data_IF_293305913554
#
_entry.id   IF_293305913554
#
_cell.length_a   1.000
_cell.length_b   1.000
_cell.length_c   1.000
_cell.angle_alpha   90.00
_cell.angle_beta   90.00
_cell.angle_gamma   90.00
#
_symmetry.space_group_name_H-M   'P 1'
#
loop_
_entity.id
_entity.type
_entity.pdbx_description
1 polymer ?
#
# COMPACT_ATOMS: atom_id res chain seq x y z
N UNK A 1 46.49 -36.00 -3.18
CA UNK A 1 46.17 -37.70 -3.02
C UNK A 1 45.55 -36.94 -1.03
N UNK A 2 44.29 -37.49 -0.71
CA UNK A 2 43.61 -37.19 0.06
C UNK A 2 43.87 -38.52 0.97
N UNK A 3 43.74 -38.00 2.60
CA UNK A 3 44.26 -39.04 3.95
C UNK A 3 43.47 -40.24 3.53
N UNK A 4 41.79 -40.16 2.92
CA UNK A 4 41.69 -41.45 2.63
C UNK A 4 42.03 -42.41 1.49
N UNK A 5 42.81 -41.81 0.82
CA UNK A 5 43.43 -41.92 -0.88
C UNK A 5 44.46 -42.77 0.01
N UNK A 6 45.67 -42.36 0.89
CA UNK A 6 46.81 -42.73 1.83
C UNK A 6 46.07 -43.26 2.16
N UNK A 7 45.52 -43.61 3.35
CA UNK A 7 45.32 -44.72 4.04
C UNK A 7 44.85 -46.33 3.16
N UNK A 8 43.91 -45.99 1.82
CA UNK A 8 44.13 -47.01 1.42
C UNK A 8 44.86 -47.86 0.50
N UNK A 9 46.35 -46.79 0.26
CA UNK A 9 47.32 -47.51 -0.12
C UNK A 9 48.01 -48.11 0.65
N UNK A 10 48.03 -47.69 2.11
CA UNK A 10 49.10 -47.86 3.34
C UNK A 10 48.07 -49.09 4.17
N UNK A 11 46.85 -49.60 3.45
CA UNK A 11 45.72 -50.47 4.41
C UNK A 11 45.63 -50.02 5.65
N UNK A 12 45.20 -48.77 6.00
CA UNK A 12 45.06 -48.08 7.71
C UNK A 12 44.14 -47.17 7.88
N UNK A 13 43.61 -47.14 8.67
CA UNK A 13 43.08 -45.94 9.07
C UNK A 13 43.03 -44.51 8.87
N UNK A 14 41.89 -43.65 8.05
CA UNK A 14 42.27 -41.95 7.98
C UNK A 14 42.90 -41.54 9.01
N UNK A 15 42.18 -41.67 10.04
CA UNK A 15 43.03 -41.25 11.16
C UNK A 15 44.35 -41.37 11.72
N UNK A 16 45.03 -42.50 11.42
CA UNK A 16 46.09 -42.75 11.45
C UNK A 16 47.01 -41.83 10.80
N UNK A 17 46.51 -41.84 9.35
CA UNK A 17 46.96 -41.03 8.35
C UNK A 17 47.34 -39.44 8.63
N UNK A 18 46.35 -38.82 9.48
CA UNK A 18 46.16 -37.60 10.27
C UNK A 18 47.11 -37.27 11.07
N UNK A 19 46.97 -38.42 12.00
CA UNK A 19 48.10 -38.24 13.40
C UNK A 19 49.42 -38.38 12.89
N UNK A 20 49.87 -39.23 11.84
CA UNK A 20 51.25 -38.86 11.19
C UNK A 20 51.50 -37.88 10.98
N UNK A 21 50.54 -37.41 9.98
CA UNK A 21 50.87 -35.99 9.65
C UNK A 21 51.12 -34.78 10.66
N UNK A 22 50.67 -34.79 11.72
CA UNK A 22 50.40 -34.10 12.53
C UNK A 22 51.88 -34.39 13.71
N UNK A 23 52.61 -35.23 13.38
CA UNK A 23 53.34 -35.95 14.28
C UNK A 23 55.00 -35.24 13.33
N UNK A 24 54.76 -35.47 12.36
CA UNK A 24 55.76 -34.70 11.49
C UNK A 24 55.31 -33.53 11.00
N UNK A 25 54.77 -32.51 11.29
CA UNK A 25 54.60 -30.96 11.06
C UNK A 25 53.91 -30.70 9.85
N UNK A 26 53.48 -31.72 9.14
CA UNK A 26 53.12 -31.69 8.22
C UNK A 26 51.30 -30.79 7.98
N UNK A 27 51.50 -29.80 6.88
CA UNK A 27 50.25 -29.09 6.83
C UNK A 27 48.76 -29.67 6.89
N UNK A 28 47.91 -30.09 7.35
CA UNK A 28 46.86 -30.85 7.02
C UNK A 28 45.74 -29.86 6.24
N UNK A 29 45.56 -30.45 4.89
CA UNK A 29 44.37 -29.44 4.60
C UNK A 29 43.33 -29.11 5.62
N UNK A 30 42.89 -27.84 5.22
CA UNK A 30 41.25 -27.33 5.28
C UNK A 30 40.53 -28.49 4.82
N UNK A 31 39.42 -28.62 5.43
CA UNK A 31 37.94 -29.17 4.73
C UNK A 31 37.97 -28.38 3.43
N UNK A 32 38.15 -26.92 3.46
CA UNK A 32 37.76 -26.12 2.30
C UNK A 32 39.04 -26.25 0.64
N UNK A 33 40.36 -26.41 1.44
CA UNK A 33 41.03 -26.55 0.74
C UNK A 33 41.28 -27.96 -0.17
N UNK A 34 41.00 -28.92 0.34
CA UNK A 34 40.26 -30.60 -0.35
C UNK A 34 39.59 -30.50 -0.63
N UNK A 35 38.50 -29.46 -0.77
CA UNK A 35 36.83 -29.36 -1.72
C UNK A 35 37.25 -28.41 -3.13
N UNK A 36 38.52 -27.42 -2.71
CA UNK A 36 38.89 -26.76 -4.13
C UNK A 36 39.94 -27.64 -5.24
N UNK A 37 40.15 -28.18 -4.60
CA UNK A 37 41.05 -29.28 -5.51
C UNK A 37 40.54 -30.28 -5.73
N UNK A 38 38.92 -31.08 -4.84
CA UNK A 38 38.60 -31.95 -5.63
C UNK A 38 37.49 -31.92 -6.93
N UNK A 39 37.19 -30.68 -6.47
CA UNK A 39 36.44 -29.69 -7.39
C UNK A 39 36.67 -29.00 -8.30
N UNK A 40 38.04 -29.15 -8.14
CA UNK A 40 38.47 -28.01 -9.01
C UNK A 40 37.58 -26.17 -9.59
N UNK A 41 37.06 -25.71 -8.49
CA UNK A 41 36.89 -24.93 -8.31
C UNK A 41 37.41 -23.08 -8.15
N UNK A 42 37.81 -22.35 -9.24
CA UNK A 42 38.08 -21.35 -8.77
C UNK A 42 37.68 -20.41 -9.88
N UNK A 43 37.10 -19.35 -9.12
CA UNK A 43 35.86 -17.83 -9.44
C UNK A 43 37.28 -16.67 -9.40
N UNK A 44 37.59 -16.19 -10.36
CA UNK A 44 38.39 -15.28 -11.07
C UNK A 44 38.02 -13.76 -10.12
N UNK A 45 38.89 -13.51 -9.31
CA UNK A 45 38.49 -12.18 -8.99
C UNK A 45 37.59 -11.46 -9.86
N UNK A 46 37.87 -11.04 -11.21
CA UNK A 46 37.32 -9.88 -12.23
C UNK A 46 35.66 -10.43 -12.02
N UNK A 47 35.58 -11.74 -12.56
CA UNK A 47 34.03 -12.48 -12.52
C UNK A 47 33.36 -12.54 -11.60
N UNK A 48 33.97 -12.45 -10.46
CA UNK A 48 33.66 -12.50 -9.39
C UNK A 48 33.00 -10.98 -8.84
N UNK A 49 33.97 -10.15 -9.23
CA UNK A 49 33.49 -8.70 -9.52
C UNK A 49 32.17 -8.10 -10.15
N UNK A 50 32.34 -8.71 -11.15
CA UNK A 50 31.10 -8.11 -12.39
C UNK A 50 29.97 -8.74 -11.64
N UNK A 51 30.02 -10.11 -11.69
CA UNK A 51 28.82 -11.00 -11.45
C UNK A 51 28.19 -10.46 -9.99
N UNK A 52 29.15 -10.43 -8.87
CA UNK A 52 28.46 -9.40 -7.22
C UNK A 52 28.29 -7.88 -7.52
N UNK A 53 28.92 -7.13 -7.94
CA UNK A 53 28.87 -5.74 -7.60
C UNK A 53 27.86 -5.40 -8.80
N UNK A 54 28.36 -5.53 -10.27
CA UNK A 54 27.72 -4.87 -11.59
C UNK A 54 26.23 -5.65 -11.95
N UNK A 55 26.15 -6.97 -12.21
CA UNK A 55 25.36 -8.15 -12.34
C UNK A 55 24.10 -8.23 -11.10
N UNK A 56 24.85 -7.64 -9.95
CA UNK A 56 23.81 -8.13 -8.49
C UNK A 56 23.18 -9.31 -8.27
N UNK A 57 23.98 -10.36 -8.94
CA UNK A 57 23.48 -11.77 -8.93
C UNK A 57 23.76 -12.31 -6.96
N UNK A 58 22.96 -12.70 -6.63
CA UNK A 58 22.95 -13.37 -5.15
C UNK A 58 24.00 -14.33 -4.74
N UNK A 59 24.44 -14.10 -3.84
CA UNK A 59 25.52 -15.69 -3.45
C UNK A 59 25.20 -16.96 -3.83
N UNK A 60 23.89 -17.19 -3.21
CA UNK A 60 23.38 -19.10 -4.31
C UNK A 60 23.11 -18.30 -5.68
N UNK A 61 22.99 -17.78 -6.37
CA UNK A 61 23.18 -17.32 -7.74
C UNK A 61 24.04 -17.79 -8.41
N UNK A 62 25.55 -16.90 -7.79
CA UNK A 62 26.29 -17.06 -8.23
C UNK A 62 26.63 -18.78 -7.82
N UNK A 63 26.76 -19.16 -6.76
CA UNK A 63 27.39 -20.57 -6.35
C UNK A 63 26.49 -21.26 -7.32
N UNK A 64 25.05 -21.26 -8.01
CA UNK A 64 24.55 -22.32 -8.73
C UNK A 64 25.44 -22.35 -10.29
N UNK A 65 26.06 -21.17 -10.49
CA UNK A 65 26.72 -20.58 -11.69
C UNK A 65 27.86 -21.45 -11.49
N UNK A 66 29.00 -21.39 -10.71
CA UNK A 66 30.25 -22.09 -10.19
C UNK A 66 30.22 -23.60 -9.54
N UNK A 67 28.57 -24.33 -9.54
CA UNK A 67 28.15 -25.55 -9.17
C UNK A 67 29.04 -25.91 -7.47
N UNK A 68 29.41 -24.45 -6.94
CA UNK A 68 29.83 -24.49 -5.85
C UNK A 68 28.17 -24.16 -4.51
N UNK A 69 29.27 -24.34 -3.47
CA UNK A 69 28.38 -23.71 -2.12
C UNK A 69 28.17 -21.80 -2.09
N UNK A 70 26.75 -21.80 -1.82
CA UNK A 70 26.61 -19.95 -1.42
C UNK A 70 27.71 -20.04 -0.13
N UNK A 71 28.24 -20.45 1.01
CA UNK A 71 29.23 -20.16 1.79
C UNK A 71 30.58 -19.91 1.12
N UNK A 72 31.10 -20.85 0.08
CA UNK A 72 32.50 -21.05 -0.85
C UNK A 72 32.54 -19.52 -1.35
N UNK A 73 31.16 -19.13 -1.76
CA UNK A 73 31.60 -17.50 -2.58
C UNK A 73 31.54 -16.86 -1.80
N UNK A 74 30.95 -16.67 -0.57
CA UNK A 74 31.23 -15.83 0.84
C UNK A 74 32.59 -16.11 1.16
N UNK A 75 33.21 -16.96 1.05
CA UNK A 75 34.57 -17.12 1.53
C UNK A 75 35.80 -16.06 0.87
N UNK A 76 34.67 -16.92 -1.10
CA UNK A 76 35.96 -16.19 -2.11
C UNK A 76 35.84 -14.57 -1.76
N UNK A 77 34.44 -14.03 -1.92
CA UNK A 77 34.56 -12.61 -1.60
C UNK A 77 35.15 -11.66 -0.49
N UNK A 78 35.67 -12.31 0.49
CA UNK A 78 36.20 -12.24 1.95
C UNK A 78 37.67 -12.33 1.31
N UNK A 79 38.24 -13.14 0.65
CA UNK A 79 39.72 -13.28 0.20
C UNK A 79 39.69 -12.31 -0.73
N UNK A 80 39.22 -12.10 -1.81
CA UNK A 80 39.56 -10.73 -2.90
C UNK A 80 39.34 -9.72 -2.08
N UNK A 81 38.77 -9.30 -1.07
CA UNK A 81 38.76 -7.79 -0.46
C UNK A 81 37.31 -7.20 -0.94
N UNK A 82 36.34 -7.80 -1.33
CA UNK A 82 35.40 -7.66 -2.28
C UNK A 82 34.36 -7.23 -0.74
N UNK A 83 33.48 -6.20 -0.48
CA UNK A 83 32.38 -5.80 0.47
C UNK A 83 31.41 -6.83 0.51
N UNK A 84 31.48 -7.30 1.57
CA UNK A 84 30.08 -8.23 1.77
C UNK A 84 28.76 -7.23 1.66
N UNK A 85 27.49 -7.70 0.97
CA UNK A 85 26.18 -7.33 0.81
C UNK A 85 25.83 -7.04 2.10
N UNK A 86 24.81 -6.61 3.46
CA UNK A 86 24.18 -6.27 4.63
C UNK A 86 23.40 -7.33 4.41
N UNK A 87 22.44 -8.02 5.20
CA UNK A 87 21.29 -8.65 4.92
C UNK A 87 20.63 -7.93 4.57
N UNK A 88 20.01 -6.34 4.30
CA UNK A 88 19.51 -5.53 3.95
C UNK A 88 19.32 -5.77 2.19
N UNK A 89 20.96 -5.42 1.85
CA UNK A 89 21.36 -5.81 0.21
C UNK A 89 21.21 -7.02 -0.03
N UNK A 90 21.12 -7.87 0.65
CA UNK A 90 21.28 -9.75 0.03
C UNK A 90 19.97 -10.20 -0.01
N UNK A 91 19.21 -9.93 0.90
CA UNK A 91 17.47 -10.23 0.63
C UNK A 91 16.59 -10.19 -0.60
N UNK A 92 17.09 -8.79 -1.11
CA UNK A 92 15.95 -8.99 -1.94
C UNK A 92 16.65 -9.33 -3.46
N UNK A 93 17.42 -10.01 -3.45
CA UNK A 93 18.36 -10.27 -4.33
C UNK A 93 18.25 -11.92 -4.29
N UNK A 94 18.00 -12.74 -3.17
CA UNK A 94 17.84 -13.84 -2.86
C UNK A 94 16.59 -14.11 -2.90
N UNK A 95 15.74 -13.88 -2.13
CA UNK A 95 14.32 -14.12 -2.16
C UNK A 95 13.07 -12.68 -2.97
N UNK A 96 13.51 -13.59 -4.38
CA UNK A 96 12.67 -13.74 -5.53
C UNK A 96 11.54 -13.90 -5.03
N UNK A 97 10.22 -12.73 -5.17
CA UNK A 97 8.73 -13.09 -4.96
C UNK A 97 8.69 -14.30 -5.91
N UNK A 98 7.64 -15.17 -5.18
CA UNK A 98 6.84 -16.35 -6.30
C UNK A 98 6.02 -15.36 -7.52
N UNK A 99 5.39 -14.33 -6.80
CA UNK A 99 4.57 -13.78 -7.95
C UNK A 99 5.19 -12.72 -8.30
N UNK A 100 5.06 -11.91 -9.63
CA UNK A 100 5.59 -10.66 -10.03
C UNK A 100 5.11 -9.57 -9.50
N UNK A 101 5.99 -8.52 -9.42
CA UNK A 101 5.46 -7.13 -8.47
C UNK A 101 5.53 -6.18 -9.79
N UNK A 102 5.46 -5.00 -9.56
CA UNK A 102 5.41 -3.94 -10.76
C UNK A 102 5.50 -2.59 -9.90
N UNK A 103 6.07 -1.82 -10.49
CA UNK A 103 6.34 -0.55 -10.18
C UNK A 103 4.98 -0.14 -10.20
N UNK A 104 4.52 1.38 -9.14
CA UNK A 104 3.85 2.86 -8.75
C UNK A 104 4.00 3.14 -10.39
N UNK A 105 2.88 3.44 -11.30
CA UNK A 105 3.37 3.82 -12.98
C UNK A 105 3.56 5.44 -12.41
N UNK A 106 3.55 6.25 -11.51
CA UNK A 106 3.82 7.41 -11.13
C UNK A 106 3.15 8.45 -11.64
N UNK A 107 1.68 7.92 -11.89
CA UNK A 107 0.47 8.61 -12.22
C UNK A 107 -0.44 9.06 -10.66
N UNK A 108 0.22 10.50 -10.64
CA UNK A 108 -0.27 11.90 -9.70
C UNK A 108 -1.76 11.74 -9.32
N UNK A 109 -2.70 11.68 -10.04
CA UNK A 109 -3.99 11.24 -10.33
C UNK A 109 -4.38 10.11 -9.43
N UNK A 110 -3.69 9.03 -9.68
CA UNK A 110 -4.04 7.29 -9.49
C UNK A 110 -3.51 7.92 -7.99
N UNK A 111 -2.21 8.18 -7.57
CA UNK A 111 -1.32 8.18 -6.34
C UNK A 111 -2.75 9.23 -5.31
N UNK A 112 -2.93 10.09 -5.71
CA UNK A 112 -4.26 10.81 -4.87
C UNK A 112 -4.82 9.94 -4.67
N UNK A 113 -5.95 9.31 -5.72
CA UNK A 113 -6.78 8.51 -5.08
C UNK A 113 -6.59 7.27 -4.21
N UNK A 114 -5.18 6.88 -4.36
CA UNK A 114 -4.92 5.67 -3.61
C UNK A 114 -4.78 6.28 -2.13
N UNK A 115 -4.09 7.29 -2.07
CA UNK A 115 -3.76 8.06 -0.72
C UNK A 115 -5.06 8.11 -0.10
N UNK A 116 -6.03 8.85 -0.53
CA UNK A 116 -7.46 9.00 0.05
C UNK A 116 -8.11 7.51 0.15
N UNK A 117 -7.89 6.22 -0.41
CA UNK A 117 -8.63 5.30 -0.37
C UNK A 117 -7.52 4.70 1.05
N UNK A 118 -6.80 4.88 1.21
CA UNK A 118 -5.20 4.54 2.37
C UNK A 118 -5.88 5.53 3.58
N UNK A 119 -6.58 6.32 3.38
CA UNK A 119 -6.68 7.26 4.95
C UNK A 119 -7.85 6.43 5.50
N UNK A 120 -9.10 5.80 4.64
CA UNK A 120 -10.32 5.44 5.17
C UNK A 120 -9.98 4.09 5.27
N UNK A 121 -9.87 2.91 4.77
CA UNK A 121 -10.09 1.44 4.61
C UNK A 121 -8.60 0.79 4.38
N UNK A 122 -7.65 0.98 4.35
CA UNK A 122 -6.51 0.35 3.81
C UNK A 122 -5.89 -0.06 4.95
N UNK A 123 -5.22 -1.13 5.38
CA UNK A 123 -4.21 -1.19 6.20
C UNK A 123 -2.64 -1.48 5.39
N UNK A 124 -2.00 -0.56 5.88
CA UNK A 124 -0.82 -0.81 4.89
C UNK A 124 0.94 -0.92 6.06
N UNK A 125 1.44 -1.70 5.83
CA UNK A 125 2.89 -1.53 6.04
C UNK A 125 4.23 -1.84 5.71
N UNK A 126 5.18 -1.76 5.98
CA UNK A 126 6.30 -2.79 5.47
C UNK A 126 6.55 -3.95 5.89
N UNK A 127 6.50 -4.86 4.78
CA UNK A 127 6.33 -6.44 5.59
C UNK A 127 7.62 -7.05 5.80
N UNK A 128 8.48 -5.96 6.07
CA UNK A 128 10.08 -6.19 6.52
C UNK A 128 10.69 -4.89 6.00
N UNK A 129 11.48 -4.73 7.16
CA UNK A 129 12.43 -3.08 7.34
C UNK A 129 13.75 -3.97 6.37
N UNK A 130 14.28 -4.92 6.03
CA UNK A 130 14.99 -5.51 5.28
C UNK A 130 14.79 -5.26 3.73
N UNK A 131 13.53 -5.77 3.51
CA UNK A 131 12.67 -5.98 2.18
C UNK A 131 11.70 -5.36 2.00
N UNK A 132 11.96 -4.04 1.15
CA UNK A 132 11.10 -3.17 0.80
C UNK A 132 9.43 -3.59 0.14
N UNK A 133 8.88 -4.54 0.88
CA UNK A 133 7.67 -4.43 0.21
C UNK A 133 6.76 -4.10 0.91
N UNK A 134 6.02 -3.62 0.35
CA UNK A 134 4.47 -2.56 0.92
C UNK A 134 3.47 -4.06 0.98
N UNK A 135 3.09 -4.60 2.22
CA UNK A 135 2.06 -5.00 2.55
C UNK A 135 0.35 -3.94 2.61
N UNK A 136 0.08 -4.55 1.45
CA UNK A 136 -1.43 -3.75 1.95
C UNK A 136 -2.95 -4.76 2.16
N UNK A 137 -3.43 -4.38 3.10
CA UNK A 137 -4.03 -5.13 3.77
C UNK A 137 -5.49 -4.62 4.44
N UNK A 138 -7.05 -5.62 3.83
CA UNK A 138 -7.89 -4.81 4.33
C UNK A 138 -8.96 -6.35 4.55
N UNK A 139 -9.88 -5.69 4.99
CA UNK A 139 -10.97 -6.54 5.74
C UNK A 139 -12.41 -5.90 5.01
N UNK A 140 -13.75 -6.76 4.56
CA UNK A 140 -14.35 -6.43 4.29
C UNK A 140 -15.63 -7.65 4.12
N UNK A 141 -16.33 -6.85 4.56
CA UNK A 141 -18.05 -7.72 4.32
C UNK A 141 -19.22 -7.25 3.00
N UNK A 142 -18.20 -6.49 2.23
CA UNK A 142 -18.88 -5.75 1.13
C UNK A 142 -18.44 -6.53 -0.20
N UNK A 143 -18.72 -7.12 -0.43
CA UNK A 143 -18.47 -7.62 -1.80
C UNK A 143 -17.71 -6.84 -2.99
N UNK A 144 -18.16 -6.12 -2.84
CA UNK A 144 -17.94 -4.58 -4.12
C UNK A 144 -16.72 -4.17 -3.87
N UNK A 145 -16.35 -4.38 -2.24
CA UNK A 145 -14.99 -3.64 -2.09
C UNK A 145 -14.00 -4.24 -2.16
N UNK A 146 -14.25 -5.69 -2.07
CA UNK A 146 -12.80 -6.35 -2.46
C UNK A 146 -13.16 -6.24 -4.03
N UNK A 147 -13.98 -6.15 -4.54
CA UNK A 147 -14.06 -6.01 -6.39
C UNK A 147 -13.11 -4.86 -6.75
N UNK A 148 -13.53 -3.93 -5.82
CA UNK A 148 -12.52 -2.41 -6.23
C UNK A 148 -10.89 -2.59 -5.79
N UNK A 149 -10.74 -3.34 -4.68
CA UNK A 149 -9.31 -3.54 -4.31
C UNK A 149 -8.67 -4.25 -5.19
N UNK A 150 -9.22 -5.81 -5.77
CA UNK A 150 -8.99 -6.74 -6.84
C UNK A 150 -8.54 -5.95 -7.90
N UNK A 151 -9.44 -5.10 -8.49
CA UNK A 151 -9.24 -4.15 -9.56
C UNK A 151 -8.11 -2.95 -9.53
N UNK A 152 -7.66 -2.58 -8.44
CA UNK A 152 -6.72 -1.39 -8.19
C UNK A 152 -5.68 -1.70 -7.95
N UNK A 153 -5.59 -3.18 -7.46
CA UNK A 153 -3.60 -3.80 -7.04
C UNK A 153 -3.81 -5.05 -7.93
N UNK A 154 -4.64 -5.59 -8.54
CA UNK A 154 -4.33 -6.74 -9.73
C UNK A 154 -2.84 -6.49 -10.18
N UNK A 155 -2.94 -5.18 -11.05
CA UNK A 155 -1.96 -4.74 -11.84
C UNK A 155 -1.03 -4.69 -11.60
N UNK A 156 -0.36 -4.45 -10.03
CA UNK A 156 0.65 -4.20 -9.49
C UNK A 156 1.35 -5.22 -8.94
N UNK A 157 0.35 -6.31 -8.53
CA UNK A 157 1.32 -7.44 -7.18
C UNK A 157 0.00 -8.44 -7.08
N UNK A 158 0.21 -9.83 -7.23
CA UNK A 158 -1.04 -10.84 -6.63
C UNK A 158 -1.39 -10.47 -5.58
N UNK A 159 -2.76 -10.67 -5.68
CA UNK A 159 -3.93 -10.31 -5.03
C UNK A 159 -4.57 -11.28 -4.24
N UNK A 160 -4.28 -11.74 -3.45
CA UNK A 160 -4.90 -13.13 -2.32
C UNK A 160 -5.99 -12.33 -1.56
N UNK A 161 -7.19 -13.07 -1.87
CA UNK A 161 -8.26 -13.21 -0.82
C UNK A 161 -9.02 -14.87 -0.56
N UNK A 162 -9.17 -14.15 0.72
CA UNK A 162 -9.63 -15.47 2.07
C UNK A 162 -10.73 -15.74 1.53
N UNK A 163 -11.53 -17.17 2.30
CA UNK A 163 -12.82 -17.22 2.18
C UNK A 163 -13.11 -16.22 3.08
N UNK A 164 -14.73 -16.19 3.01
CA UNK A 164 -15.74 -15.59 4.22
C UNK A 164 -15.30 -16.10 4.96
N UNK A 165 -15.20 -15.55 6.14
CA UNK A 165 -15.47 -15.95 7.78
C UNK A 165 -17.08 -15.77 8.30
N UNK A 166 -17.21 -17.00 9.09
CA UNK A 166 -18.47 -16.78 9.73
C UNK A 166 -19.78 -15.58 9.80
N UNK A 167 -19.04 -14.67 9.39
CA UNK A 167 -19.77 -13.26 9.45
C UNK A 167 -20.03 -12.47 8.25
N UNK A 168 -19.45 -13.48 7.28
CA UNK A 168 -18.93 -12.88 5.98
C UNK A 168 -18.07 -11.85 5.38
N UNK A 169 -17.16 -11.99 6.88
CA UNK A 169 -15.67 -11.07 6.20
C UNK A 169 -14.75 -11.21 5.61
N UNK A 170 -14.51 -11.30 4.59
CA UNK A 170 -13.25 -11.51 3.60
C UNK A 170 -12.29 -10.83 3.99
N UNK A 171 -10.94 -11.43 3.90
CA UNK A 171 -9.53 -10.50 3.56
C UNK A 171 -9.32 -9.91 2.82
N UNK A 172 -8.45 -9.48 2.48
CA UNK A 172 -7.61 -8.82 1.20
C UNK A 172 -6.06 -8.47 1.56
N UNK A 173 -5.38 -9.14 0.74
CA UNK A 173 -3.56 -8.98 0.76
C UNK A 173 -3.40 -8.91 -0.62
N UNK A 174 -2.15 -7.97 -0.63
CA UNK A 174 -1.26 -7.66 -1.83
C UNK A 174 -0.11 -7.27 -1.66
N UNK A 175 0.99 -7.79 -1.99
CA UNK A 175 2.46 -7.58 -1.69
C UNK A 175 2.44 -6.50 -3.06
N UNK A 176 3.14 -5.49 -2.65
CA UNK A 176 3.53 -4.04 -3.89
C UNK A 176 4.87 -3.82 -3.66
N UNK A 177 5.87 -3.15 -4.27
CA UNK A 177 6.71 -2.73 -4.59
C UNK A 177 6.68 -1.74 -3.63
N UNK A 178 8.19 -1.37 -3.41
CA UNK A 178 8.64 0.11 -2.62
C UNK A 178 8.26 1.56 -2.97
N UNK A 179 7.90 1.51 -4.14
CA UNK A 179 7.29 2.70 -4.87
C UNK A 179 5.97 2.95 -4.68
N UNK A 180 4.97 1.90 -4.00
CA UNK A 180 4.29 2.62 -3.09
C UNK A 180 4.14 2.92 -1.71
N UNK A 181 5.59 3.18 -1.52
CA UNK A 181 6.21 3.91 -0.01
C UNK A 181 5.03 5.50 0.41
N UNK A 182 4.49 5.55 -0.57
CA UNK A 182 4.13 7.33 -0.04
C UNK A 182 2.61 6.56 0.83
N UNK A 183 2.00 5.28 0.40
CA UNK A 183 0.90 5.04 1.01
C UNK A 183 1.37 4.66 2.62
N UNK A 184 2.66 4.38 3.12
CA UNK A 184 2.61 3.93 4.65
C UNK A 184 2.68 4.99 5.48
N UNK A 185 2.82 6.47 4.80
CA UNK A 185 2.13 7.06 6.20
C UNK A 185 0.60 7.91 6.22
N UNK A 186 0.72 7.49 7.03
CA UNK A 186 -1.08 7.52 7.67
C UNK A 186 -1.10 9.37 8.61
N UNK A 187 -0.93 9.92 8.19
CA UNK A 187 -1.05 11.39 8.60
C UNK A 187 -2.59 12.11 8.75
N UNK A 188 -3.11 12.26 9.95
CA UNK A 188 -4.75 12.78 9.55
C UNK A 188 -4.06 14.37 8.59
N UNK A 189 -4.44 14.41 7.45
CA UNK A 189 -3.71 15.28 7.00
C UNK A 189 -4.17 15.29 4.90
N UNK A 190 -4.68 15.76 4.88
CA UNK A 190 -4.24 15.71 3.16
C UNK A 190 -2.77 16.56 2.34
N UNK A 191 -2.36 16.02 1.40
CA UNK A 191 -0.92 16.53 1.31
C UNK A 191 -1.40 18.08 0.30
N UNK A 192 -0.27 19.01 0.67
CA UNK A 192 -0.37 20.19 0.23
C UNK A 192 -0.41 20.15 -1.47
N UNK A 193 0.21 19.33 -2.45
CA UNK A 193 -0.09 18.77 -3.39
C UNK A 193 -1.32 18.59 -3.98
N UNK A 194 -2.10 17.45 -3.48
CA UNK A 194 -3.19 17.40 -3.14
C UNK A 194 -4.30 18.80 -3.04
N UNK A 195 -4.21 19.36 -2.68
CA UNK A 195 -4.97 20.11 -2.11
C UNK A 195 -4.71 21.70 -2.89
N UNK A 196 -3.67 22.17 -3.90
CA UNK A 196 -3.58 23.29 -4.75
C UNK A 196 -4.11 22.89 -6.26
N UNK A 197 -4.17 21.48 -6.64
CA UNK A 197 -5.06 20.66 -7.52
C UNK A 197 -6.09 20.02 -8.00
N UNK A 198 -7.11 20.99 -7.96
CA UNK A 198 -8.89 20.61 -7.86
C UNK A 198 -8.72 19.01 -8.28
N UNK A 199 -7.89 18.77 -9.53
CA UNK A 199 -8.05 16.93 -10.50
C UNK A 199 -7.35 16.19 -9.07
N UNK A 200 -6.21 16.62 -8.39
CA UNK A 200 -5.98 15.68 -7.56
C UNK A 200 -6.44 15.70 -6.07
N UNK A 201 -7.30 17.06 -6.29
CA UNK A 201 -8.17 16.78 -4.61
C UNK A 201 -9.64 15.61 -4.65
N UNK A 202 -10.05 16.28 -6.31
CA UNK A 202 -10.77 15.45 -6.55
C UNK A 202 -10.99 13.92 -6.79
N UNK A 203 -9.46 12.95 -7.23
CA UNK A 203 -9.19 11.79 -6.99
C UNK A 203 -9.03 11.78 -6.08
N UNK A 204 -8.28 12.46 -4.90
CA UNK A 204 -8.29 12.13 -3.42
C UNK A 204 -9.46 11.71 -2.44
N UNK A 205 -10.31 13.01 -3.02
CA UNK A 205 -11.83 12.62 -2.44
C UNK A 205 -12.51 12.24 -3.04
N UNK A 206 -12.27 11.54 -4.39
CA UNK A 206 -12.94 9.72 -4.42
C UNK A 206 -12.78 8.61 -3.66
N UNK A 207 -11.26 8.61 -3.41
CA UNK A 207 -10.61 7.62 -3.19
C UNK A 207 -10.68 7.46 -1.65
N UNK A 208 -11.00 8.37 -0.49
CA UNK A 208 -11.90 8.60 0.64
C UNK A 208 -13.11 8.08 0.56
N UNK A 209 -13.64 8.82 -0.33
CA UNK A 209 -15.69 8.73 -0.38
C UNK A 209 -15.61 7.40 -1.19
N UNK A 210 -14.96 6.32 -1.42
CA UNK A 210 -15.36 5.16 -1.58
C UNK A 210 -14.79 4.49 -0.31
N UNK A 211 -14.12 4.76 0.41
CA UNK A 211 -13.61 4.21 1.91
C UNK A 211 -15.00 4.47 2.83
N UNK A 212 -14.68 5.96 3.35
CA UNK A 212 -15.84 6.82 4.37
C UNK A 212 -17.39 7.22 3.61
N UNK A 213 -17.46 7.37 2.73
CA UNK A 213 -18.40 8.51 2.15
C UNK A 213 -19.96 7.38 1.88
N UNK A 214 -20.92 7.76 2.75
CA UNK A 214 -22.18 7.41 1.79
C UNK A 214 -23.24 8.33 1.29
N UNK A 215 -23.61 7.72 0.10
CA UNK A 215 -25.02 8.40 -0.83
C UNK A 215 -25.93 7.89 -0.59
N UNK A 216 -26.75 8.30 0.28
CA UNK A 216 -28.32 7.66 0.47
C UNK A 216 -29.74 8.69 0.47
N UNK A 217 -30.89 8.16 0.83
CA UNK A 217 -32.22 8.70 0.39
C UNK A 217 -32.23 8.84 2.05
N UNK A 218 -32.31 10.23 2.46
CA UNK A 218 -32.95 9.70 3.77
C UNK A 218 -34.22 10.95 3.87
N UNK A 219 -35.35 10.35 4.49
CA UNK A 219 -36.93 11.08 4.33
C UNK A 219 -37.12 11.51 3.26
N UNK A 220 -36.89 10.64 1.90
CA UNK A 220 -37.10 10.93 0.38
C UNK A 220 -36.11 11.75 -0.81
N UNK A 221 -35.11 12.14 0.51
CA UNK A 221 -34.25 13.55 0.08
C UNK A 221 -32.83 12.37 -0.03
N UNK A 222 -32.10 13.14 -1.27
CA UNK A 222 -31.12 12.94 -1.51
C UNK A 222 -30.22 13.76 -0.77
N UNK A 223 -28.85 12.81 0.07
CA UNK A 223 -28.24 12.84 1.19
C UNK A 223 -26.55 12.36 0.71
N UNK A 224 -25.57 13.18 0.60
CA UNK A 224 -24.43 12.91 1.33
C UNK A 224 -23.44 12.83 2.34
N UNK A 225 -22.88 12.15 3.26
CA UNK A 225 -22.42 12.21 4.43
C UNK A 225 -20.96 11.33 4.23
N UNK A 226 -19.53 11.81 5.25
CA UNK A 226 -18.05 11.38 5.33
C UNK A 226 -18.46 11.25 6.98
N UNK A 227 -18.11 9.97 7.75
CA UNK A 227 -17.82 9.89 9.03
C UNK A 227 -16.64 9.50 9.48
N UNK A 228 -16.19 9.93 9.68
CA UNK A 228 -14.45 9.35 10.17
C UNK A 228 -13.54 9.95 11.38
N UNK A 229 -13.05 9.01 11.96
CA UNK A 229 -11.76 9.70 12.94
C UNK A 229 -10.80 10.93 12.78
N UNK A 230 -10.76 10.74 11.35
CA UNK A 230 -9.88 12.12 10.77
C UNK A 230 -10.64 13.64 10.83
N UNK A 231 -10.45 14.14 11.82
CA UNK A 231 -10.71 15.64 11.72
C UNK A 231 -10.26 16.45 10.96
N UNK A 232 -8.79 16.66 11.00
CA UNK A 232 -8.60 17.27 10.17
C UNK A 232 -8.44 17.40 8.69
N UNK A 233 -8.31 15.81 8.16
CA UNK A 233 -9.10 15.74 6.79
C UNK A 233 -10.67 16.00 6.78
N UNK A 234 -11.66 15.86 7.49
CA UNK A 234 -12.96 16.30 7.01
C UNK A 234 -12.96 17.94 7.18
N UNK A 235 -12.39 18.37 7.99
CA UNK A 235 -11.91 20.11 8.11
C UNK A 235 -11.39 20.75 6.42
N UNK A 236 -10.57 20.04 5.75
CA UNK A 236 -9.49 20.99 4.73
C UNK A 236 -10.82 20.41 3.63
N UNK A 237 -10.90 18.47 3.80
CA UNK A 237 -12.14 18.50 2.86
C UNK A 237 -13.14 19.78 2.82
N UNK A 238 -13.97 19.81 3.73
CA UNK A 238 -14.79 20.84 3.86
C UNK A 238 -14.60 22.01 3.41
N UNK A 239 -13.22 22.63 3.71
CA UNK A 239 -12.36 24.23 3.15
C UNK A 239 -12.24 23.99 1.91
N UNK A 240 -11.70 23.12 1.29
CA UNK A 240 -11.51 23.03 -0.26
C UNK A 240 -13.21 23.15 -0.72
N UNK A 241 -14.26 21.76 -0.30
CA UNK A 241 -15.47 22.07 -0.94
C UNK A 241 -16.17 23.27 -1.00
N UNK A 242 -15.94 24.03 0.11
CA UNK A 242 -16.60 25.27 -0.22
C UNK A 242 -15.48 26.87 -0.90
N UNK A 243 -14.26 26.44 -1.37
CA UNK A 243 -13.76 27.28 -2.40
C UNK A 243 -14.30 26.74 -3.76
N UNK A 244 -14.28 25.58 -4.15
CA UNK A 244 -14.94 24.93 -5.41
C UNK A 244 -16.42 24.96 -5.19
N UNK A 245 -17.11 26.23 -4.52
CA UNK A 245 -18.30 26.50 -4.59
C UNK A 245 -19.09 25.63 -3.95
N UNK A 246 -18.94 24.32 -3.39
CA UNK A 246 -19.79 23.34 -3.07
C UNK A 246 -19.85 23.51 -1.31
N UNK A 247 -21.32 24.04 -1.28
CA UNK A 247 -21.38 24.26 0.69
C UNK A 247 -21.85 23.18 1.48
N UNK A 248 -21.60 23.24 2.40
CA UNK A 248 -22.11 22.24 3.57
C UNK A 248 -21.10 22.71 5.01
N UNK A 249 -22.27 22.51 5.42
CA UNK A 249 -21.74 22.83 7.38
C UNK A 249 -20.08 22.21 7.55
N UNK A 250 -19.54 23.52 8.52
CA UNK A 250 -18.48 22.41 9.51
C UNK A 250 -18.49 21.00 9.79
N UNK A 251 -17.14 20.04 9.81
CA UNK A 251 -17.85 19.19 10.37
C UNK A 251 -17.96 18.87 11.62
N UNK A 252 -18.63 18.38 12.11
CA UNK A 252 -19.67 17.93 13.63
C UNK A 252 -19.48 16.50 14.29
N UNK A 253 -19.14 16.81 15.32
CA UNK A 253 -18.88 15.17 16.34
C UNK A 253 -20.49 14.80 16.38
N UNK A 254 -20.52 13.48 15.51
CA UNK A 254 -21.45 12.34 15.23
C UNK A 254 -21.46 11.45 16.37
N UNK A 255 -20.27 11.28 17.46
CA UNK A 255 -20.12 10.24 18.38
C UNK A 255 -18.93 10.66 19.18
N UNK A 256 -19.33 10.68 20.60
CA UNK A 256 -18.05 10.76 21.20
C UNK A 256 -16.93 9.77 21.31
N UNK A 257 -15.77 10.08 21.37
CA UNK A 257 -14.90 9.00 21.90
C UNK A 257 -15.40 8.34 23.49
N UNK A 258 -15.28 7.21 23.14
CA UNK A 258 -15.65 5.70 24.73
C UNK A 258 -17.11 5.20 24.13
N UNK A 259 -17.75 6.04 23.27
CA UNK A 259 -19.38 5.45 23.18
C UNK A 259 -18.93 4.34 22.56
N UNK A 260 -20.06 3.36 22.61
CA UNK A 260 -20.36 2.02 21.98
C UNK A 260 -21.47 2.33 20.77
N UNK A 261 -21.20 1.72 20.24
CA UNK A 261 -22.24 1.40 18.77
C UNK A 261 -23.29 0.44 18.63
N UNK A 262 -24.36 -0.12 17.85
CA UNK A 262 -25.11 -0.72 18.04
C UNK A 262 -24.54 -2.72 17.81
N UNK A 263 -22.96 -2.56 17.56
CA UNK A 263 -22.11 -3.71 17.00
C UNK A 263 -21.58 -4.09 18.25
N UNK A 264 -21.48 -3.31 19.56
CA UNK A 264 -20.79 -3.36 20.32
C UNK A 264 -19.16 -2.73 20.04
N UNK A 265 -19.02 -2.50 19.25
CA UNK A 265 -17.49 -1.25 18.88
C UNK A 265 -17.51 -0.21 19.66
N UNK A 266 -16.37 -0.12 20.57
CA UNK A 266 -16.15 1.33 21.21
C UNK A 266 -15.70 2.36 20.65
N UNK A 267 -15.69 3.39 20.19
CA UNK A 267 -15.13 4.45 19.87
C UNK A 267 -13.97 4.93 20.47
N UNK A 268 -12.36 4.31 19.96
CA UNK A 268 -11.26 4.87 20.69
C UNK A 268 -10.80 6.45 19.99
N UNK A 269 -11.50 7.27 18.94
CA UNK A 269 -11.93 8.86 19.33
C UNK A 269 -13.02 9.14 18.95
N UNK A 270 -13.27 10.42 19.03
CA UNK A 270 -14.14 11.03 18.38
C UNK A 270 -14.50 10.70 16.82
N UNK A 271 -15.78 10.69 16.63
CA UNK A 271 -16.16 10.61 15.36
C UNK A 271 -16.93 11.84 15.17
N UNK A 272 -16.05 12.30 13.65
CA UNK A 272 -16.61 13.29 13.37
C UNK A 272 -17.11 13.52 11.72
N UNK A 273 -18.40 13.83 11.68
CA UNK A 273 -19.25 13.78 10.15
C UNK A 273 -19.35 15.19 9.26
N UNK A 274 -19.58 14.99 8.38
CA UNK A 274 -19.24 16.00 7.14
C UNK A 274 -21.18 15.65 6.33
N UNK A 275 -21.50 16.45 6.43
CA UNK A 275 -23.05 16.15 4.97
C UNK A 275 -23.19 17.20 4.17
N UNK A 276 -23.99 16.80 2.85
CA UNK A 276 -24.35 17.81 1.75
C UNK A 276 -25.59 17.31 1.57
N UNK A 277 -26.59 18.46 1.94
CA UNK A 277 -28.16 17.95 1.83
C UNK A 277 -28.65 19.30 0.81
N UNK A 278 -27.90 20.21 0.36
CA UNK A 278 -28.39 21.11 -0.59
C UNK A 278 -28.26 20.55 -1.72
N UNK A 279 -29.15 20.41 -2.85
CA UNK A 279 -29.71 19.98 -4.06
C UNK A 279 -28.57 20.32 -4.95
N UNK A 280 -27.82 21.73 -5.42
CA UNK A 280 -27.12 22.35 -6.20
C UNK A 280 -26.00 21.61 -5.41
N UNK A 281 -25.08 22.20 -4.48
CA UNK A 281 -23.82 21.36 -3.60
C UNK A 281 -24.11 19.95 -3.71
N UNK A 282 -24.75 18.89 -3.53
CA UNK A 282 -24.82 17.69 -3.91
C UNK A 282 -24.49 17.53 -5.50
N UNK A 283 -25.33 18.20 -6.37
CA UNK A 283 -24.77 18.04 -8.01
C UNK A 283 -23.33 18.34 -8.24
N UNK A 284 -22.92 19.51 -7.94
CA UNK A 284 -21.73 19.70 -8.22
C UNK A 284 -21.00 18.82 -7.44
N UNK A 285 -20.85 18.44 -6.21
CA UNK A 285 -20.43 17.45 -5.57
C UNK A 285 -20.18 16.00 -6.36
N UNK A 286 -21.32 15.70 -6.98
CA UNK A 286 -21.50 14.55 -7.49
C UNK A 286 -20.56 14.66 -8.56
N UNK A 287 -20.61 15.81 -9.81
CA UNK A 287 -19.91 16.02 -11.17
C UNK A 287 -18.36 16.43 -10.19
N UNK A 288 -18.12 16.45 -9.46
CA UNK A 288 -16.64 17.02 -8.90
C UNK A 288 -15.87 14.87 -8.74
N UNK A 289 -16.41 14.56 -8.26
CA UNK A 289 -16.21 13.05 -7.77
C UNK A 289 -16.21 11.97 -8.68
N UNK A 290 -17.53 11.90 -9.76
CA UNK A 290 -18.07 10.72 -10.33
C UNK A 290 -16.69 10.41 -11.52
N UNK A 291 -16.29 11.18 -11.84
CA UNK A 291 -14.96 10.62 -12.48
C UNK A 291 -14.30 9.81 -12.29
N UNK A 292 -13.68 10.30 -10.88
CA UNK A 292 -12.76 9.58 -9.70
C UNK A 292 -13.30 8.43 -8.54
N UNK A 293 -14.36 8.56 -8.86
CA UNK A 293 -15.19 6.92 -8.00
C UNK A 293 -14.82 5.56 -8.82
N UNK A 294 -14.97 4.77 -8.07
CA UNK A 294 -14.35 3.66 -8.65
C UNK A 294 -14.97 2.48 -8.25
N UNK A 295 -15.68 2.79 -6.60
CA UNK A 295 -16.89 1.55 -6.31
C UNK A 295 -18.19 1.87 -7.16
N UNK A 296 -18.12 0.23 -7.59
CA UNK A 296 -19.24 0.39 -8.19
C UNK A 296 -20.51 0.74 -7.13
N UNK A 297 -20.94 0.25 -5.89
CA UNK A 297 -21.99 0.87 -5.34
C UNK A 297 -22.57 2.06 -6.02
N UNK A 298 -21.34 3.31 -4.95
CA UNK A 298 -21.74 4.74 -4.79
C UNK A 298 -22.22 5.13 -5.88
N UNK A 299 -21.61 4.22 -7.25
CA UNK A 299 -21.79 5.02 -8.69
C UNK A 299 -23.29 4.62 -8.75
N UNK A 300 -23.51 3.19 -8.68
CA UNK A 300 -25.33 3.18 -8.72
C UNK A 300 -25.97 4.11 -7.81
N UNK A 301 -25.60 4.43 -6.58
CA UNK A 301 -26.10 5.64 -5.48
C UNK A 301 -26.30 6.56 -6.09
N UNK A 302 -25.44 7.09 -6.65
CA UNK A 302 -25.12 8.82 -7.37
C UNK A 302 -26.21 8.79 -8.21
N UNK A 303 -26.62 7.79 -9.08
CA UNK A 303 -27.42 7.70 -10.29
C UNK A 303 -29.25 7.82 -9.65
N UNK A 304 -29.14 7.11 -8.32
CA UNK A 304 -30.51 7.25 -7.88
C UNK A 304 -30.72 8.69 -7.46
N UNK A 305 -29.45 9.34 -6.54
CA UNK A 305 -29.55 10.56 -6.24
C UNK A 305 -29.63 11.71 -7.12
N UNK A 306 -29.25 11.65 -8.12
CA UNK A 306 -29.30 12.71 -9.28
C UNK A 306 -30.65 12.69 -9.68
N UNK A 307 -31.47 10.96 -9.87
CA UNK A 307 -32.76 11.13 -10.61
C UNK A 307 -34.00 11.73 -9.14
N UNK A 308 -33.34 11.32 -8.08
CA UNK A 308 -34.13 12.20 -6.71
C UNK A 308 -34.21 13.74 -6.68
N UNK A 309 -33.04 13.86 -7.03
CA UNK A 309 -33.22 15.72 -7.48
C UNK A 309 -33.58 16.39 -8.52
N UNK A 310 -33.90 15.55 -9.43
CA UNK A 310 -34.54 15.83 -11.10
C UNK A 310 -35.46 15.99 -10.61
N UNK A 311 -36.43 15.02 -10.41
CA UNK A 311 -37.70 14.59 -9.81
C UNK A 311 -38.23 15.39 -9.23
N UNK A 312 -37.49 15.75 -7.62
CA UNK A 312 -38.09 16.58 -6.72
C UNK A 312 -37.58 18.55 -7.23
N UNK A 313 -37.08 18.40 -8.16
CA UNK A 313 -36.69 19.83 -8.72
C UNK A 313 -37.69 20.23 -9.95
N UNK A 314 -38.43 19.35 -10.33
CA UNK A 314 -39.81 19.19 -11.48
C UNK A 314 -41.21 19.31 -10.57
N UNK A 315 -41.26 18.60 -9.81
CA UNK A 315 -42.76 18.32 -8.75
C UNK A 315 -42.73 19.47 -7.87
N UNK A 316 -41.81 19.93 -7.47
CA UNK A 316 -42.02 21.08 -5.72
C UNK A 316 -41.30 22.18 -6.45
N UNK A 317 -41.69 22.54 -8.10
CA UNK A 317 -40.52 24.04 -8.62
C UNK A 317 -40.46 25.43 -7.50
N UNK A 318 -39.52 25.15 -7.10
CA UNK A 318 -39.10 26.54 -6.15
C UNK A 318 -37.52 26.54 -5.69
N UNK A 319 -36.97 27.28 -6.42
CA UNK A 319 -35.92 27.73 -6.15
C UNK A 319 -35.19 27.46 -4.43
N UNK A 320 -34.19 27.30 -4.79
CA UNK A 320 -33.36 26.45 -3.45
C UNK A 320 -33.62 27.54 -2.54
N UNK A 321 -34.06 26.95 -1.43
CA UNK A 321 -34.81 27.97 -0.16
C UNK A 321 -33.43 28.74 0.01
N UNK A 322 -33.82 30.19 0.11
CA UNK A 322 -32.84 31.08 0.99
C UNK A 322 -32.80 31.03 2.38
N UNK A 323 -33.80 30.31 2.83
CA UNK A 323 -33.51 29.32 4.10
C UNK A 323 -32.21 28.56 4.31
N UNK A 324 -31.85 28.27 3.50
CA UNK A 324 -30.14 27.35 3.59
C UNK A 324 -29.07 28.65 3.44
N UNK A 325 -29.23 29.59 2.40
CA UNK A 325 -28.72 30.51 2.06
C UNK A 325 -27.90 31.37 3.55
N UNK A 326 -29.44 31.99 4.29
CA UNK A 326 -29.49 32.21 5.55
C UNK A 326 -28.35 31.49 6.11
N UNK A 327 -29.27 30.83 6.62
CA UNK A 327 -29.00 29.84 7.74
C UNK A 327 -27.20 29.76 7.72
N UNK A 328 -26.93 28.94 6.46
CA UNK A 328 -25.59 28.83 5.95
C UNK A 328 -24.07 30.37 6.61
N UNK A 329 -25.01 31.40 5.98
CA UNK A 329 -24.11 32.72 6.56
C UNK A 329 -24.41 33.11 8.13
N UNK A 330 -25.41 32.74 8.98
CA UNK A 330 -25.41 32.48 9.76
C UNK A 330 -24.43 31.19 10.96
N UNK A 331 -24.42 30.07 10.14
CA UNK A 331 -23.10 29.77 10.48
C UNK A 331 -21.85 29.91 9.90
N UNK A 332 -21.66 30.98 9.35
CA UNK A 332 -20.33 31.63 9.20
C UNK A 332 -19.29 31.15 8.08
N UNK A 333 -20.57 30.31 7.09
CA UNK A 333 -20.44 29.98 5.97
C UNK A 333 -20.02 31.04 4.46
N UNK A 334 -19.31 31.49 4.52
CA UNK A 334 -18.99 32.79 3.34
C UNK A 334 -18.80 32.23 2.12
N UNK A 335 -19.76 32.96 1.46
CA UNK A 335 -19.70 32.78 -0.20
C UNK A 335 -18.51 33.39 -1.06
N UNK A 336 -17.57 32.36 -1.15
CA UNK A 336 -16.80 32.91 -2.21
C UNK A 336 -17.05 32.91 -3.33
N UNK A 337 -17.63 34.29 -4.11
CA UNK A 337 -17.76 34.47 -5.33
C UNK A 337 -16.26 34.21 -6.51
N UNK A 338 -16.84 32.82 -6.88
CA UNK A 338 -15.51 32.61 -7.88
C UNK A 338 -15.49 33.40 -8.62
N UNK A 339 -14.17 34.05 -8.70
CA UNK A 339 -13.49 34.59 -9.72
C UNK A 339 -13.35 33.32 -10.74
N UNK A 340 -14.22 33.60 -11.94
CA UNK A 340 -13.65 33.15 -13.36
C UNK A 340 -12.04 32.82 -13.63
N UNK A 341 -11.75 31.55 -13.50
CA UNK A 341 -10.95 31.18 -13.41
C UNK A 341 -10.68 30.02 -14.64
N UNK A 342 -10.11 31.13 -16.02
CA UNK A 342 -10.35 30.43 -17.42
C UNK A 342 -9.08 28.94 -17.80
#
# INVERSE_FOLDING_TARGET
MSSPEIAKIYRCRPEYVRHLLRKYNIRIRTKSEARRLLFNINIPKKELEELYLKEKLSSPGIAGKFNCSPGFVRNELRRHRIPIRTIQEALPLSNKPIYPRYNFSGNLEEEAYLIGLRKGDLYIHSANQANSTILVNTNSSKPEMIKLLIQIFSPYGHVWQGNPDKVGVVGFHCYLNKTFSFLLEKKDRIEPWILRNRKYFAAFSAGYVDAEGTFCLCGGKAVFSIKSQDKNILHQIQAKLIELGILLRPPQIVRKQGTRDKGGTISNKDIWGISVYRKDSLLKLIDLLNPYLKHADKRKRIKILKNNIFWRNKEYNRHQSTKWDKLYLREGVKYVRSLTLE
#
